data_IF_193224228703
#
_entry.id   IF_193224228703
#
_cell.length_a   1.000
_cell.length_b   1.000
_cell.length_c   1.000
_cell.angle_alpha   90.00
_cell.angle_beta   90.00
_cell.angle_gamma   90.00
#
_symmetry.space_group_name_H-M   'P 1'
#
loop_
_entity.id
_entity.type
_entity.pdbx_description
1 polymer ?
#
# COMPACT_ATOMS: atom_id res chain seq x y z
N UNK A 1 -0.29 -17.92 -12.34
CA UNK A 1 1.20 -17.29 -12.15
C UNK A 1 1.31 -15.92 -11.56
N UNK A 2 1.86 -16.23 -10.44
CA UNK A 2 2.33 -15.32 -9.37
C UNK A 2 3.91 -14.17 -9.84
N UNK A 3 3.43 -13.61 -10.82
CA UNK A 3 4.81 -13.27 -10.44
C UNK A 3 4.88 -12.28 -8.82
N UNK A 4 5.41 -12.50 -8.06
CA UNK A 4 6.04 -12.49 -6.54
C UNK A 4 6.71 -10.97 -7.29
N UNK A 5 7.23 -9.63 -7.05
CA UNK A 5 7.82 -8.65 -6.91
C UNK A 5 8.94 -9.10 -5.37
N UNK A 6 10.01 -8.66 -5.78
CA UNK A 6 10.74 -8.50 -3.87
C UNK A 6 9.66 -8.01 -3.19
N UNK A 7 9.08 -6.89 -3.18
CA UNK A 7 8.50 -6.28 -2.03
C UNK A 7 7.40 -7.25 -2.17
N UNK A 8 6.55 -8.48 -2.87
CA UNK A 8 5.35 -9.13 -2.26
C UNK A 8 5.96 -9.75 -1.19
N UNK A 9 7.18 -10.66 -1.48
CA UNK A 9 7.90 -11.78 -0.43
C UNK A 9 8.70 -11.37 0.83
N UNK A 10 8.71 -10.32 0.88
CA UNK A 10 9.02 -9.20 1.98
C UNK A 10 7.72 -9.27 2.86
N UNK A 11 6.55 -8.58 2.42
CA UNK A 11 5.32 -8.39 3.02
C UNK A 11 4.71 -9.63 3.22
N UNK A 12 4.77 -10.96 2.56
CA UNK A 12 4.41 -12.44 2.85
C UNK A 12 4.95 -12.72 4.58
N UNK A 13 6.15 -12.34 4.29
CA UNK A 13 7.28 -12.93 5.47
C UNK A 13 6.50 -11.76 6.87
N UNK A 14 6.56 -10.75 6.11
CA UNK A 14 5.69 -9.94 7.78
C UNK A 14 5.14 -10.53 8.27
N UNK A 15 4.06 -11.04 7.30
CA UNK A 15 2.66 -11.16 7.44
C UNK A 15 2.56 -13.10 7.93
N UNK A 16 3.31 -13.31 7.74
CA UNK A 16 3.51 -14.60 8.52
C UNK A 16 4.63 -14.25 9.89
N UNK A 17 5.01 -13.63 10.58
CA UNK A 17 6.05 -13.20 11.39
C UNK A 17 4.58 -12.58 12.91
N UNK A 18 3.65 -12.16 12.06
CA UNK A 18 2.75 -11.33 12.71
C UNK A 18 1.40 -12.51 13.31
N UNK A 19 1.51 -13.14 12.47
CA UNK A 19 0.66 -14.58 12.42
C UNK A 19 1.22 -15.70 13.66
N UNK A 20 2.69 -15.77 13.37
CA UNK A 20 3.21 -16.50 14.32
C UNK A 20 3.45 -15.57 15.26
N UNK A 21 3.90 -14.71 15.59
CA UNK A 21 3.94 -14.15 17.49
C UNK A 21 2.69 -14.13 17.65
N UNK A 22 0.79 -14.06 16.81
CA UNK A 22 0.12 -14.14 17.93
C UNK A 22 -0.08 -15.39 17.90
N UNK A 23 0.08 -16.53 17.01
CA UNK A 23 0.31 -17.69 18.04
C UNK A 23 0.53 -18.49 19.14
N UNK A 24 2.05 -17.52 19.23
CA UNK A 24 2.53 -17.53 20.54
C UNK A 24 2.31 -17.47 21.47
N UNK A 25 1.51 -15.97 21.44
CA UNK A 25 0.31 -15.36 22.35
C UNK A 25 -0.88 -15.91 22.75
N UNK A 26 -0.78 -17.44 22.30
CA UNK A 26 -1.91 -18.11 22.49
C UNK A 26 -3.36 -17.41 21.87
N UNK A 27 -3.17 -17.35 20.29
CA UNK A 27 -4.23 -16.60 19.73
C UNK A 27 -4.33 -17.81 18.51
N UNK A 28 -5.85 -17.96 18.32
CA UNK A 28 -6.19 -19.13 17.00
C UNK A 28 -5.85 -18.11 15.36
N UNK A 29 -4.95 -18.74 15.10
CA UNK A 29 -5.06 -18.28 13.71
C UNK A 29 -5.48 -18.16 12.80
N UNK A 30 -6.32 -17.24 12.06
CA UNK A 30 -7.53 -17.91 10.80
C UNK A 30 -7.23 -17.09 9.09
N UNK A 31 -6.54 -17.76 8.68
CA UNK A 31 -6.46 -17.01 7.11
C UNK A 31 -7.77 -16.92 5.88
N UNK A 32 -7.70 -15.66 5.89
CA UNK A 32 -8.93 -15.26 4.80
C UNK A 32 -8.30 -14.89 3.75
N UNK A 33 -8.57 -15.88 2.39
CA UNK A 33 -8.55 -14.73 1.06
C UNK A 33 -9.54 -13.80 1.08
N UNK A 34 -9.15 -12.75 0.58
CA UNK A 34 -9.44 -11.32 -0.30
C UNK A 34 -10.74 -11.67 -0.74
N UNK A 35 -10.69 -12.50 -1.81
CA UNK A 35 -11.92 -12.84 -2.65
C UNK A 35 -12.90 -13.83 -2.25
N UNK A 36 -12.49 -14.04 -0.43
CA UNK A 36 -13.76 -15.17 0.09
C UNK A 36 -14.56 -13.85 0.73
N UNK A 37 -14.10 -13.17 1.17
CA UNK A 37 -14.81 -11.71 1.74
C UNK A 37 -16.68 -12.06 0.60
N UNK A 38 -17.31 -12.11 1.69
CA UNK A 38 -19.02 -11.58 0.87
C UNK A 38 -20.08 -11.01 1.95
N UNK A 39 -20.81 -10.66 1.44
CA UNK A 39 -22.37 -9.95 2.00
C UNK A 39 -23.36 -11.02 1.62
N UNK A 40 -24.07 -10.94 2.93
CA UNK A 40 -25.55 -12.18 2.73
C UNK A 40 -26.52 -11.79 3.76
N UNK A 41 -27.52 -11.76 3.62
CA UNK A 41 -28.46 -11.04 4.32
C UNK A 41 -28.28 -10.01 4.87
N UNK A 42 -27.84 -8.48 4.30
CA UNK A 42 -27.32 -7.51 5.49
C UNK A 42 -25.98 -7.84 6.14
N UNK A 43 -25.48 -9.27 6.49
CA UNK A 43 -24.29 -9.61 7.12
C UNK A 43 -22.67 -10.00 6.54
N UNK A 44 -21.95 -9.48 6.68
CA UNK A 44 -20.72 -9.97 6.59
C UNK A 44 -20.10 -11.27 6.68
N UNK A 45 -19.59 -12.20 6.16
CA UNK A 45 -19.23 -13.38 6.21
C UNK A 45 -18.60 -13.23 5.33
N UNK A 46 -17.50 -14.52 5.69
CA UNK A 46 -16.31 -14.85 5.13
C UNK A 46 -16.16 -16.57 5.30
N UNK A 47 -15.05 -16.91 3.85
CA UNK A 47 -14.75 -18.48 4.01
C UNK A 47 -13.07 -18.44 4.55
N UNK A 48 -13.08 -18.81 5.31
CA UNK A 48 -11.51 -19.04 6.33
C UNK A 48 -11.16 -20.39 6.60
N UNK A 49 -9.52 -20.22 6.87
CA UNK A 49 -8.76 -21.68 7.32
C UNK A 49 -8.08 -21.13 8.51
N UNK A 50 -8.06 -21.88 9.34
CA UNK A 50 -7.79 -22.14 10.54
C UNK A 50 -6.07 -22.61 10.54
N UNK A 51 -5.45 -21.88 10.73
CA UNK A 51 -4.06 -22.35 9.98
C UNK A 51 -3.07 -22.42 11.48
N UNK A 52 -1.50 -23.09 11.56
CA UNK A 52 -0.52 -23.08 12.19
C UNK A 52 0.53 -22.95 11.54
N UNK A 53 1.23 -21.99 12.01
CA UNK A 53 2.20 -20.72 11.46
C UNK A 53 3.54 -21.24 12.24
N UNK A 54 4.49 -21.51 11.57
CA UNK A 54 5.81 -22.19 11.46
C UNK A 54 7.10 -21.01 10.67
N UNK A 55 7.90 -20.60 11.52
CA UNK A 55 9.15 -19.58 11.14
C UNK A 55 10.07 -20.55 10.23
N UNK A 56 9.85 -21.55 10.17
CA UNK A 56 11.14 -22.44 9.75
C UNK A 56 10.33 -22.96 8.36
N UNK A 57 8.84 -22.61 8.03
CA UNK A 57 8.25 -22.94 6.85
C UNK A 57 7.96 -21.18 5.87
N UNK A 58 8.04 -21.29 4.72
CA UNK A 58 7.55 -20.32 3.86
C UNK A 58 6.13 -19.88 3.44
N UNK A 59 5.06 -20.56 4.32
CA UNK A 59 3.63 -20.81 4.28
C UNK A 59 3.14 -21.28 6.04
N UNK A 60 2.00 -21.36 5.51
CA UNK A 60 1.25 -21.97 7.19
C UNK A 60 0.68 -23.32 6.51
N UNK A 61 0.55 -24.37 7.66
CA UNK A 61 -0.48 -25.41 7.39
C UNK A 61 -1.77 -24.88 7.90
N UNK A 62 -2.81 -25.93 7.04
CA UNK A 62 -4.16 -25.65 7.36
C UNK A 62 -4.41 -26.84 7.88
N UNK A 63 -5.30 -26.61 9.38
CA UNK A 63 -5.77 -27.62 10.13
C UNK A 63 -7.71 -27.76 9.99
N UNK A 64 -7.96 -26.77 9.07
CA UNK A 64 -9.57 -26.81 9.11
C UNK A 64 -9.98 -25.58 7.83
N UNK A 65 -10.96 -26.07 7.75
CA UNK A 65 -11.66 -24.57 6.55
C UNK A 65 -13.37 -24.68 7.30
N UNK A 66 -14.10 -23.46 7.15
CA UNK A 66 -15.09 -22.73 7.32
C UNK A 66 -15.93 -21.76 6.80
N UNK A 67 -16.93 -21.71 7.06
CA UNK A 67 -17.52 -20.45 6.40
C UNK A 67 -18.28 -19.71 7.88
N UNK A 68 -18.30 -18.77 8.57
CA UNK A 68 -19.16 -17.65 9.61
C UNK A 68 -19.41 -16.36 9.39
N UNK A 69 -20.18 -15.63 10.28
CA UNK A 69 -20.41 -14.47 10.07
C UNK A 69 -18.97 -14.03 10.68
N UNK A 70 -18.72 -12.59 10.09
CA UNK A 70 -17.36 -11.85 10.49
C UNK A 70 -17.30 -11.83 12.03
N UNK A 71 -18.07 -11.29 12.50
CA UNK A 71 -18.40 -10.99 14.81
C UNK A 71 -18.22 -12.40 14.80
N UNK A 72 -17.89 -13.62 14.21
CA UNK A 72 -17.12 -14.33 14.74
C UNK A 72 -15.43 -13.92 15.34
N UNK A 73 -15.29 -13.63 14.85
CA UNK A 73 -13.72 -13.25 15.10
C UNK A 73 -13.85 -11.79 15.91
N UNK A 74 -12.60 -11.82 17.16
CA UNK A 74 -11.98 -10.42 18.27
C UNK A 74 -11.12 -9.45 16.90
N UNK A 75 -10.41 -10.04 16.07
CA UNK A 75 -9.29 -9.06 15.75
C UNK A 75 -9.36 -9.81 13.90
N UNK A 76 -9.85 -8.69 12.82
CA UNK A 76 -9.26 -8.55 11.64
C UNK A 76 -8.41 -7.72 11.21
N UNK A 77 -7.14 -8.49 10.96
CA UNK A 77 -6.10 -7.70 10.40
C UNK A 77 -5.84 -7.61 8.72
N UNK A 78 -6.69 -6.48 7.97
CA UNK A 78 -6.45 -6.69 6.43
C UNK A 78 -5.23 -6.15 6.51
N UNK A 79 -4.64 -7.09 5.08
CA UNK A 79 -3.03 -7.45 4.77
C UNK A 79 -3.05 -7.14 3.59
N UNK A 80 -3.67 -7.35 2.77
CA UNK A 80 -4.51 -7.10 0.87
C UNK A 80 -3.39 -6.68 0.62
N UNK A 81 -2.74 -6.58 -0.35
CA UNK A 81 -1.38 -6.14 -1.40
C UNK A 81 -2.14 -4.99 -1.95
N UNK A 82 -1.85 -3.99 -2.31
CA UNK A 82 -2.12 -3.38 -3.29
C UNK A 82 -2.35 -3.40 -4.69
N UNK A 83 -2.59 -3.69 -6.24
CA UNK A 83 -3.47 -2.25 -6.06
C UNK A 83 -4.51 -2.15 -5.34
N UNK A 84 -5.17 -0.67 -5.09
CA UNK A 84 -6.05 0.23 -4.59
C UNK A 84 -7.13 0.02 -5.52
N UNK A 85 -7.55 -1.25 -5.64
CA UNK A 85 -8.77 -1.08 -7.49
C UNK A 85 -10.13 -1.71 -7.00
N UNK A 86 -11.23 -1.78 -7.54
CA UNK A 86 -12.51 -2.00 -7.14
C UNK A 86 -12.87 -3.11 -6.00
N UNK A 87 -12.05 -3.88 -6.50
CA UNK A 87 -11.96 -5.17 -5.23
C UNK A 87 -11.31 -4.67 -3.89
N UNK A 88 -10.04 -4.10 -3.93
CA UNK A 88 -10.15 -3.55 -2.57
C UNK A 88 -10.97 -2.57 -2.19
N UNK A 89 -11.51 -1.94 -2.78
CA UNK A 89 -12.61 -0.56 -2.01
C UNK A 89 -13.96 -1.53 -0.98
N UNK A 90 -14.13 -2.40 -2.40
CA UNK A 90 -15.13 -3.61 -1.92
C UNK A 90 -14.64 -4.46 -0.76
N UNK A 91 -13.67 -4.83 -0.29
CA UNK A 91 -13.69 -5.31 1.05
C UNK A 91 -13.21 -4.88 2.15
N UNK A 92 -12.84 -3.57 1.42
CA UNK A 92 -12.90 -2.54 2.70
C UNK A 92 -14.19 -2.14 2.96
N UNK A 93 -15.30 -1.51 2.52
CA UNK A 93 -16.81 -1.39 2.56
C UNK A 93 -17.21 -3.04 3.39
N UNK A 94 -17.07 -4.29 2.86
CA UNK A 94 -17.07 -5.44 3.69
C UNK A 94 -16.82 -5.32 5.24
N UNK A 95 -15.23 -4.97 5.58
CA UNK A 95 -14.89 -5.37 6.22
C UNK A 95 -15.10 -4.03 7.41
N UNK A 96 -15.74 -2.64 6.92
CA UNK A 96 -16.36 -1.65 7.82
C UNK A 96 -17.70 -2.03 8.85
N UNK A 97 -18.37 -2.92 7.85
CA UNK A 97 -19.62 -4.02 7.91
C UNK A 97 -19.39 -4.83 9.56
N UNK A 98 -18.14 -5.89 9.41
CA UNK A 98 -17.38 -6.38 10.39
C UNK A 98 -16.99 -5.39 11.32
N UNK A 99 -16.44 -4.34 11.18
CA UNK A 99 -15.98 -3.13 12.55
C UNK A 99 -17.58 -2.87 13.51
N UNK A 100 -18.78 -2.64 12.19
CA UNK A 100 -19.84 -2.07 13.05
C UNK A 100 -20.50 -3.09 13.83
N UNK A 101 -20.21 -4.26 13.58
CA UNK A 101 -20.54 -5.44 14.44
C UNK A 101 -19.45 -5.44 15.88
N UNK A 102 -18.81 -4.80 15.99
CA UNK A 102 -17.93 -4.65 17.21
C UNK A 102 -17.00 -5.50 16.46
N UNK A 103 -16.56 -5.67 15.86
CA UNK A 103 -15.17 -6.82 15.12
C UNK A 103 -13.83 -5.62 15.62
N UNK A 104 -12.68 -5.67 15.74
CA UNK A 104 -11.84 -4.53 15.89
C UNK A 104 -10.98 -4.98 14.52
N UNK A 105 -11.56 -4.01 13.51
CA UNK A 105 -10.50 -4.35 12.33
C UNK A 105 -9.51 -3.29 11.91
N UNK A 106 -7.90 -3.43 11.88
CA UNK A 106 -7.37 -3.20 11.47
C UNK A 106 -6.27 -3.42 10.43
N UNK A 107 -5.87 -2.26 9.80
CA UNK A 107 -6.44 -1.07 10.04
C UNK A 107 -8.05 -0.54 10.18
N UNK A 108 -8.26 0.49 10.50
CA UNK A 108 -9.77 0.87 10.13
C UNK A 108 -9.87 1.20 8.53
N UNK A 109 -11.06 0.09 8.17
CA UNK A 109 -11.29 0.19 6.46
C UNK A 109 -11.60 1.36 6.21
N UNK A 110 -12.25 2.11 6.87
CA UNK A 110 -12.70 3.63 6.05
C UNK A 110 -11.26 4.35 5.75
N UNK A 111 -10.27 4.24 6.91
CA UNK A 111 -9.14 5.08 6.23
C UNK A 111 -8.14 4.18 5.09
N UNK A 112 -8.25 2.89 5.19
CA UNK A 112 -7.30 2.50 4.03
C UNK A 112 -8.00 2.86 2.68
N UNK A 113 -9.08 2.97 2.56
CA UNK A 113 -9.82 3.34 1.32
C UNK A 113 -9.98 4.38 1.19
N UNK A 114 -9.99 5.78 1.96
CA UNK A 114 -9.88 7.04 2.29
C UNK A 114 -8.64 7.72 1.94
N UNK A 115 -7.54 7.08 2.58
CA UNK A 115 -5.99 7.75 2.76
C UNK A 115 -5.29 7.12 2.05
N UNK A 116 -4.90 7.67 0.79
CA UNK A 116 -4.01 7.68 -0.39
C UNK A 116 -2.82 8.30 0.61
N UNK A 117 -1.71 7.50 0.69
CA UNK A 117 -0.50 8.07 1.45
C UNK A 117 0.28 9.49 0.68
N UNK A 118 0.20 9.13 -0.56
CA UNK A 118 1.01 10.23 -1.34
C UNK A 118 -0.06 11.58 -1.60
N UNK A 119 -1.19 11.85 -1.20
CA UNK A 119 -2.27 12.70 -0.99
C UNK A 119 -2.45 13.13 0.07
N UNK A 120 -2.93 12.30 0.70
CA UNK A 120 -2.73 12.40 2.55
C UNK A 120 -1.61 13.60 3.21
N UNK A 121 -0.55 13.08 2.67
CA UNK A 121 0.81 13.52 3.11
C UNK A 121 0.74 15.47 2.59
N UNK A 122 -0.21 15.79 1.67
CA UNK A 122 -0.26 17.00 1.48
C UNK A 122 -1.20 17.56 2.52
N UNK A 123 -1.84 17.32 3.57
CA UNK A 123 -2.39 18.25 5.03
C UNK A 123 -1.09 18.12 5.67
N UNK A 124 0.59 18.05 5.18
CA UNK A 124 1.16 18.44 6.06
C UNK A 124 2.45 19.42 5.25
N UNK A 125 2.05 20.49 4.87
CA UNK A 125 2.71 21.28 3.90
C UNK A 125 4.40 21.46 4.16
N UNK A 126 4.42 21.37 4.76
CA UNK A 126 6.07 22.28 5.86
C UNK A 126 7.06 21.21 5.74
N UNK A 127 6.78 19.52 5.24
CA UNK A 127 7.02 18.28 5.41
C UNK A 127 7.06 18.01 4.01
N UNK A 128 6.16 18.80 2.72
CA UNK A 128 6.78 17.58 1.80
C UNK A 128 7.47 19.07 0.51
N UNK A 129 8.20 18.41 -0.18
CA UNK A 129 8.74 19.54 -0.97
C UNK A 129 7.01 20.06 -1.92
N UNK A 130 8.15 21.02 -2.97
CA UNK A 130 6.97 21.65 -3.72
C UNK A 130 5.95 20.34 -4.70
N UNK A 131 4.93 20.07 -4.50
CA UNK A 131 3.87 19.40 -5.23
C UNK A 131 2.69 19.83 -6.05
N UNK A 132 2.60 18.87 -7.19
CA UNK A 132 1.57 19.22 -8.42
C UNK A 132 0.79 17.36 -8.30
N UNK A 133 -0.22 17.73 -8.38
CA UNK A 133 -1.47 16.67 -8.84
C UNK A 133 -2.40 16.73 -10.15
N UNK A 134 -1.86 16.32 -11.06
CA UNK A 134 -2.21 16.40 -11.99
C UNK A 134 -2.60 15.02 -12.91
N UNK A 135 -3.50 15.74 -14.30
CA UNK A 135 -3.62 14.60 -15.64
C UNK A 135 -3.42 15.68 -16.90
N UNK A 136 -3.06 17.27 -16.78
CA UNK A 136 -3.07 18.17 -17.79
C UNK A 136 -1.75 18.40 -17.94
N UNK A 137 -0.62 18.41 -19.34
CA UNK A 137 -0.02 18.48 -19.69
C UNK A 137 0.26 19.91 -19.42
N UNK A 138 0.02 21.27 -19.73
CA UNK A 138 0.34 22.18 -19.68
C UNK A 138 0.91 22.90 -18.14
N UNK A 139 0.00 22.15 -17.25
CA UNK A 139 -0.17 22.18 -15.90
C UNK A 139 1.27 21.75 -15.29
N UNK A 140 1.58 20.51 -15.84
CA UNK A 140 2.74 19.68 -15.80
C UNK A 140 3.81 20.06 -16.12
N UNK A 141 3.98 20.61 -17.18
CA UNK A 141 5.14 21.24 -17.70
C UNK A 141 5.58 22.53 -17.05
N UNK A 142 4.68 23.25 -16.82
CA UNK A 142 5.26 24.55 -15.84
C UNK A 142 5.54 24.10 -15.11
N UNK A 143 5.02 23.32 -14.08
CA UNK A 143 5.47 22.82 -13.02
C UNK A 143 6.98 22.35 -12.92
N UNK A 144 7.65 21.86 -13.99
CA UNK A 144 8.29 21.35 -14.44
C UNK A 144 9.83 22.38 -14.79
N UNK A 145 9.13 23.27 -15.64
CA UNK A 145 9.93 24.40 -15.58
C UNK A 145 10.46 25.43 -14.02
N UNK A 146 9.33 25.61 -13.67
CA UNK A 146 9.65 26.09 -12.18
C UNK A 146 10.75 25.30 -11.43
N UNK A 147 10.24 23.99 -11.00
CA UNK A 147 10.79 23.08 -10.03
C UNK A 147 12.75 22.69 -10.60
N UNK A 148 12.64 23.14 -12.53
CA UNK A 148 14.02 22.68 -12.67
C UNK A 148 14.47 20.84 -12.39
N UNK A 149 14.11 19.92 -11.40
CA UNK A 149 13.82 18.95 -11.55
C UNK A 149 12.86 17.83 -10.49
N UNK A 150 12.47 17.35 -11.22
CA UNK A 150 10.78 16.63 -10.96
C UNK A 150 11.39 14.96 -10.80
N UNK A 151 10.38 14.45 -10.03
CA UNK A 151 10.09 13.06 -9.81
C UNK A 151 8.80 12.80 -9.84
N UNK A 152 7.89 12.24 -11.20
CA UNK A 152 6.35 11.69 -11.02
C UNK A 152 6.41 10.84 -10.96
N UNK A 153 5.42 10.42 -9.83
CA UNK A 153 4.69 8.52 -10.05
C UNK A 153 3.55 8.56 -10.13
N UNK A 154 2.91 7.53 -10.43
CA UNK A 154 1.37 6.71 -10.14
C UNK A 154 0.98 7.63 -8.74
N UNK A 155 -0.12 7.61 -8.29
CA UNK A 155 -1.11 7.29 -7.73
C UNK A 155 -1.45 6.58 -6.71
N UNK A 156 -1.64 5.36 -7.65
CA UNK A 156 -2.05 4.18 -6.93
C UNK A 156 -1.29 2.83 -7.57
N UNK A 157 0.31 3.35 -8.05
CA UNK A 157 1.42 2.46 -7.40
C UNK A 157 2.26 2.10 -6.21
N UNK A 158 2.67 1.57 -6.05
CA UNK A 158 3.79 1.02 -4.96
C UNK A 158 4.88 0.07 -4.77
N UNK A 159 6.14 0.65 -4.33
CA UNK A 159 6.81 -0.27 -4.74
C UNK A 159 8.47 0.00 -5.65
N UNK A 160 8.07 1.51 -5.76
CA UNK A 160 9.19 1.86 -6.91
C UNK A 160 8.57 1.86 -8.72
N UNK A 161 7.98 1.40 -8.68
CA UNK A 161 7.58 0.99 -10.21
C UNK A 161 6.77 2.36 -10.84
N UNK A 162 7.23 3.05 -12.29
CA UNK A 162 6.81 3.89 -12.65
C UNK A 162 7.10 5.14 -11.91
N UNK A 163 8.08 5.25 -11.30
CA UNK A 163 8.89 6.02 -10.74
C UNK A 163 10.22 7.30 -11.68
N UNK A 164 9.84 8.45 -12.36
CA UNK A 164 10.37 8.47 -13.47
C UNK A 164 11.02 9.90 -12.54
N UNK A 165 12.50 10.36 -13.59
CA UNK A 165 12.99 11.50 -13.07
C UNK A 165 12.72 12.68 -14.27
N UNK A 166 12.47 14.00 -13.95
CA UNK A 166 13.12 15.14 -15.08
C UNK A 166 13.49 15.65 -15.23
N UNK A 167 14.25 16.46 -15.88
CA UNK A 167 15.40 17.59 -15.61
C UNK A 167 14.43 18.89 -16.63
N UNK A 168 14.65 19.78 -16.39
CA UNK A 168 13.93 21.07 -17.13
C UNK A 168 14.55 20.94 -18.99
N UNK A 169 13.95 21.00 -19.71
CA UNK A 169 13.96 20.61 -21.25
C UNK A 169 14.54 19.02 -21.13
N UNK A 170 14.00 18.10 -20.56
CA UNK A 170 14.08 16.69 -20.96
C UNK A 170 13.33 15.99 -21.78
N UNK A 171 14.11 15.49 -22.98
CA UNK A 171 13.51 15.39 -24.40
C UNK A 171 12.61 14.30 -24.36
N UNK A 172 12.54 13.30 -23.00
CA UNK A 172 11.32 12.30 -22.73
C UNK A 172 10.15 12.91 -22.37
N UNK A 173 9.68 14.37 -21.82
CA UNK A 173 9.03 14.98 -21.06
C UNK A 173 7.48 14.16 -21.47
N UNK A 174 7.15 14.11 -23.48
CA UNK A 174 6.08 13.79 -23.96
C UNK A 174 5.64 12.51 -23.44
N UNK A 175 6.58 11.51 -23.98
CA UNK A 175 6.61 9.95 -23.28
C UNK A 175 6.56 9.69 -21.78
N UNK A 176 7.16 10.26 -20.90
CA UNK A 176 6.95 10.49 -19.45
C UNK A 176 5.13 10.41 -19.21
N UNK A 177 4.90 11.74 -19.61
CA UNK A 177 3.92 12.31 -19.74
C UNK A 177 2.67 11.35 -20.32
N UNK A 178 2.60 11.15 -21.27
CA UNK A 178 1.57 9.97 -21.83
C UNK A 178 2.01 8.71 -21.21
N UNK A 179 2.88 8.17 -20.60
CA UNK A 179 2.48 6.80 -19.96
C UNK A 179 2.02 7.06 -18.69
N UNK A 180 2.61 7.78 -18.23
CA UNK A 180 1.85 7.80 -16.34
C UNK A 180 0.63 8.76 -16.15
N UNK A 181 0.36 9.51 -17.21
CA UNK A 181 -1.34 9.58 -17.30
C UNK A 181 -2.27 9.24 -18.17
N UNK A 182 -1.73 8.26 -19.09
CA UNK A 182 -2.80 7.09 -19.94
C UNK A 182 -3.52 8.41 -21.04
N UNK A 183 -2.59 9.30 -21.47
CA UNK A 183 -2.75 10.27 -22.62
C UNK A 183 -3.67 11.33 -21.85
N UNK A 184 -3.32 12.00 -20.16
CA UNK A 184 -4.04 12.61 -19.50
C UNK A 184 -5.76 12.13 -19.04
N UNK A 185 -5.97 10.88 -19.15
CA UNK A 185 -7.06 10.33 -18.61
C UNK A 185 -6.70 10.11 -17.01
N UNK A 186 -5.66 9.71 -16.55
CA UNK A 186 -5.30 9.29 -15.11
C UNK A 186 -4.36 10.52 -14.48
N UNK A 187 -4.90 10.92 -13.28
CA UNK A 187 -4.10 11.79 -12.25
C UNK A 187 -2.26 11.57 -11.89
N UNK A 188 -1.26 11.84 -11.77
CA UNK A 188 -0.17 11.70 -11.66
C UNK A 188 0.30 12.45 -10.18
N UNK A 189 1.13 12.23 -9.67
CA UNK A 189 1.89 13.38 -8.71
C UNK A 189 3.55 13.55 -8.92
N UNK A 190 3.96 14.80 -9.03
CA UNK A 190 4.91 15.42 -9.64
C UNK A 190 5.52 16.15 -8.59
N UNK A 191 6.63 15.43 -7.71
CA UNK A 191 7.25 16.50 -6.72
C UNK A 191 8.84 17.00 -7.66
N UNK A 192 9.20 18.19 -6.72
CA UNK A 192 10.19 18.81 -6.69
C UNK A 192 11.53 17.77 -6.26
N UNK A 193 12.29 17.16 -7.09
CA UNK A 193 13.81 16.35 -6.40
C UNK A 193 14.03 16.96 -4.87
N UNK A 194 14.42 15.68 -4.41
CA UNK A 194 15.08 15.84 -3.48
C UNK A 194 16.41 15.16 -3.39
N UNK A 195 17.42 15.77 -3.53
CA UNK A 195 18.71 14.92 -4.05
C UNK A 195 19.27 14.38 -2.61
N UNK A 196 18.81 14.95 -1.32
CA UNK A 196 19.44 13.94 -0.31
C UNK A 196 18.98 12.42 -0.14
N UNK A 197 17.92 12.24 -0.71
CA UNK A 197 17.42 10.72 -1.19
C UNK A 197 18.80 9.49 -1.40
N UNK A 198 19.91 10.70 -2.36
CA UNK A 198 21.16 9.69 -2.37
C UNK A 198 21.50 9.08 -0.89
N UNK A 199 21.42 9.66 -0.23
CA UNK A 199 21.76 9.23 1.14
C UNK A 199 21.03 8.23 1.70
N UNK A 200 19.65 8.00 1.40
CA UNK A 200 18.69 7.01 1.75
C UNK A 200 17.76 7.49 2.26
N UNK A 201 16.80 7.11 2.53
CA UNK A 201 15.54 7.12 2.90
C UNK A 201 15.17 6.52 4.80
N UNK A 202 14.66 7.35 5.32
CA UNK A 202 14.05 6.92 6.96
C UNK A 202 12.73 6.35 6.69
N UNK A 203 13.19 4.91 7.33
CA UNK A 203 11.78 4.23 7.79
C UNK A 203 11.69 4.21 8.90
N UNK A 204 10.50 5.09 9.47
CA UNK A 204 9.88 4.96 11.01
C UNK A 204 8.17 4.51 10.97
N UNK A 205 8.64 3.14 11.98
CA UNK A 205 7.41 2.17 12.45
C UNK A 205 7.03 2.87 13.47
N UNK A 206 5.44 2.85 13.49
CA UNK A 206 4.60 3.63 14.96
C UNK A 206 3.82 2.30 15.43
N UNK A 207 3.32 2.21 16.33
CA UNK A 207 2.87 1.24 16.89
C UNK A 207 2.29 2.25 18.24
N UNK A 208 0.77 2.48 18.21
CA UNK A 208 0.21 3.02 19.55
C UNK A 208 0.74 4.60 19.97
N UNK A 209 1.00 5.05 18.50
CA UNK A 209 2.03 6.47 18.71
C UNK A 209 2.90 6.47 19.22
N UNK A 210 3.65 5.06 19.46
CA UNK A 210 4.90 5.19 19.64
C UNK A 210 5.95 5.09 18.62
N UNK A 211 7.14 5.41 18.69
CA UNK A 211 8.22 4.56 17.86
C UNK A 211 8.96 3.80 18.16
N UNK A 212 9.05 2.21 17.98
CA UNK A 212 9.99 1.85 18.54
C UNK A 212 10.80 1.45 18.16
N UNK A 213 11.35 1.91 16.50
CA UNK A 213 12.00 1.60 15.33
C UNK A 213 12.28 2.43 14.48
N UNK A 214 13.46 3.05 14.43
CA UNK A 214 14.01 3.77 12.77
C UNK A 214 14.88 3.64 12.20
N UNK A 215 15.31 2.81 11.37
CA UNK A 215 15.55 2.70 10.32
C UNK A 215 16.16 3.47 8.86
N UNK A 216 17.59 3.30 8.85
CA UNK A 216 17.79 3.87 6.78
C UNK A 216 18.11 2.77 6.48
N UNK A 217 17.11 2.92 5.59
CA UNK A 217 17.28 2.32 3.80
C UNK A 217 18.00 2.57 3.34
N UNK A 218 19.20 2.04 2.51
CA UNK A 218 19.81 2.36 1.77
C UNK A 218 19.10 2.15 0.63
N UNK A 219 18.96 3.05 -0.52
CA UNK A 219 18.57 3.11 -2.30
C UNK A 219 19.53 2.42 -2.81
N UNK A 220 19.04 0.82 -3.22
CA UNK A 220 20.18 0.69 -4.42
C UNK A 220 19.47 1.97 -5.32
N UNK A 221 20.64 2.33 -6.58
CA UNK A 221 20.40 3.24 -6.96
C UNK A 221 19.87 2.89 -8.16
N UNK A 222 18.08 3.64 -8.29
CA UNK A 222 17.02 2.98 -9.79
C UNK A 222 18.70 3.05 -10.75
N UNK A 223 18.17 1.78 -11.41
CA UNK A 223 18.72 1.61 -12.60
C UNK A 223 18.49 2.98 -13.71
N UNK A 224 19.26 4.38 -13.97
CA UNK A 224 19.21 5.04 -14.93
C UNK A 224 18.68 3.97 -16.10
N UNK A 225 17.72 5.07 -17.01
CA UNK A 225 16.89 4.33 -17.86
C UNK A 225 17.77 4.44 -18.91
N UNK A 226 17.85 3.52 -19.79
CA UNK A 226 18.68 2.61 -21.07
C UNK A 226 17.51 2.38 -22.28
#
# INVERSE_FOLDING_TARGET
RLLSSAASDVYKRQTLLLMFEAQNNGHDIYFIDSKNLFMKDNQPYCKYQKVEVSLNDTNFNVLSSSENTMDFFEVIMMRQDPPVDYSFIVNTMILEKAADLGVNVINNPSNLRNLNEKIFALNFPKFCPPTLITSDFEIFNNFLKENEHIVVKPLNSMGGDSIFQLKKDDEHLSEVYSKISKEGEVKFIAQKFLPEISIGDKRILIINGKVPVSYTHLTLPTKEGG
#
